data_IF_533222327710
#
_entry.id   IF_533222327710
#
_cell.length_a   1.000
_cell.length_b   1.000
_cell.length_c   1.000
_cell.angle_alpha   90.00
_cell.angle_beta   90.00
_cell.angle_gamma   90.00
#
_symmetry.space_group_name_H-M   'P 1'
#
loop_
_entity.id
_entity.type
_entity.pdbx_description
1 polymer ?
#
# COMPACT_ATOMS: atom_id res chain seq x y z
N UNK A 1 1.64 12.32 26.27
CA UNK A 1 2.38 13.02 25.29
C UNK A 1 3.31 11.77 25.14
N UNK A 2 3.60 11.27 23.73
CA UNK A 2 4.16 9.86 23.03
C UNK A 2 5.34 10.18 22.77
N UNK A 3 6.80 9.89 23.34
CA UNK A 3 8.46 10.63 23.59
C UNK A 3 8.32 10.47 22.03
N UNK A 4 9.49 11.34 21.50
CA UNK A 4 9.77 11.66 20.27
C UNK A 4 10.19 10.25 19.22
N UNK A 5 10.36 8.85 19.91
CA UNK A 5 10.77 7.72 19.29
C UNK A 5 9.48 7.06 19.37
N UNK A 6 8.83 7.33 20.09
CA UNK A 6 6.82 7.01 19.89
C UNK A 6 6.66 7.59 18.47
N UNK A 7 6.56 8.58 18.25
CA UNK A 7 6.58 9.03 16.65
C UNK A 7 7.09 8.32 15.82
N UNK A 8 8.42 8.32 15.71
CA UNK A 8 8.78 7.47 14.62
C UNK A 8 8.70 6.31 14.55
N UNK A 9 8.75 4.94 15.27
CA UNK A 9 7.79 3.92 15.43
C UNK A 9 6.69 3.78 15.41
N UNK A 10 5.73 4.40 15.19
CA UNK A 10 4.56 4.64 14.70
C UNK A 10 4.31 5.08 13.56
N UNK A 11 5.05 6.20 12.67
CA UNK A 11 5.32 6.55 11.28
C UNK A 11 5.31 4.97 10.10
N UNK A 12 6.88 4.44 11.00
CA UNK A 12 7.33 3.10 10.37
C UNK A 12 6.25 2.12 10.58
N UNK A 13 5.60 2.00 11.49
CA UNK A 13 4.48 0.95 11.55
C UNK A 13 3.31 0.77 10.29
N UNK A 14 2.70 2.11 10.62
CA UNK A 14 2.06 2.84 9.65
C UNK A 14 2.12 2.95 7.92
N UNK A 15 3.84 3.11 7.64
CA UNK A 15 4.30 2.77 5.76
C UNK A 15 4.33 1.47 6.03
N UNK A 16 4.69 0.24 7.10
CA UNK A 16 4.28 -1.30 6.83
C UNK A 16 3.38 -1.43 6.45
N UNK A 17 2.65 -0.88 7.48
CA UNK A 17 0.50 -1.40 6.85
C UNK A 17 0.64 -1.28 5.54
N UNK A 18 0.75 -0.09 5.11
CA UNK A 18 0.46 0.47 3.59
C UNK A 18 1.36 -0.69 3.00
N UNK A 19 2.72 -0.64 3.06
CA UNK A 19 3.19 -1.96 2.00
C UNK A 19 2.47 -3.33 2.59
N UNK A 20 2.05 -4.14 3.30
CA UNK A 20 1.24 -4.97 3.10
C UNK A 20 -0.23 -5.10 2.95
N UNK A 21 -0.62 -3.78 2.95
CA UNK A 21 -2.46 -3.59 2.71
C UNK A 21 -2.15 -3.27 1.36
N UNK A 22 -0.97 -2.93 0.35
CA UNK A 22 -0.98 -2.84 -0.51
C UNK A 22 -0.36 -4.61 -1.69
N UNK A 23 0.55 -5.12 -0.72
CA UNK A 23 0.46 -6.67 -1.32
C UNK A 23 -0.83 -7.11 -1.19
N UNK A 24 -1.55 -7.13 -0.19
CA UNK A 24 -2.84 -7.96 0.00
C UNK A 24 -3.73 -7.55 -1.17
N UNK A 25 -3.71 -6.30 -1.37
CA UNK A 25 -4.53 -5.93 -2.53
C UNK A 25 -4.36 -6.28 -3.79
N UNK A 26 -2.81 -6.58 -4.00
CA UNK A 26 -2.25 -6.94 -5.66
C UNK A 26 -2.49 -8.55 -5.42
N UNK A 27 -2.66 -9.31 -4.45
CA UNK A 27 -2.60 -10.63 -4.45
C UNK A 27 -3.94 -10.66 -4.24
N UNK A 28 -4.99 -10.41 -4.15
CA UNK A 28 -6.24 -10.38 -3.60
C UNK A 28 -6.76 -9.84 -5.38
N UNK A 29 -6.75 -9.16 -6.00
CA UNK A 29 -6.77 -8.05 -6.96
C UNK A 29 -6.73 -8.59 -7.74
N UNK A 30 -5.73 -9.72 -8.54
CA UNK A 30 -5.18 -10.37 -10.11
C UNK A 30 -6.06 -11.83 -9.70
N UNK A 31 -5.75 -12.40 -9.17
CA UNK A 31 -7.52 -13.70 -9.14
C UNK A 31 -8.66 -13.00 -9.12
N UNK A 32 -8.94 -12.08 -8.48
CA UNK A 32 -10.06 -11.88 -8.57
C UNK A 32 -10.67 -10.62 -10.23
N UNK A 33 -9.65 -10.19 -10.80
CA UNK A 33 -9.98 -10.09 -12.07
C UNK A 33 -9.62 -10.87 -12.95
N UNK A 34 -9.22 -12.00 -13.02
CA UNK A 34 -9.70 -13.27 -13.71
C UNK A 34 -10.37 -13.76 -13.67
N UNK A 35 -11.29 -14.04 -12.52
CA UNK A 35 -12.48 -15.07 -11.91
C UNK A 35 -14.02 -14.21 -12.10
N UNK A 36 -13.73 -12.60 -12.07
CA UNK A 36 -15.26 -11.92 -12.05
C UNK A 36 -15.40 -11.16 -13.46
N UNK A 37 -16.72 -11.60 -13.69
CA UNK A 37 -17.34 -10.86 -14.66
C UNK A 37 -17.40 -9.83 -15.32
N UNK A 38 -17.70 -9.29 -15.98
CA UNK A 38 -17.41 -7.87 -16.70
C UNK A 38 -18.64 -7.13 -16.22
N UNK A 39 -18.24 -6.04 -15.59
CA UNK A 39 -17.76 -5.34 -15.31
C UNK A 39 -16.30 -5.41 -14.13
N UNK A 40 -17.00 -6.44 -13.60
CA UNK A 40 -15.95 -6.32 -12.06
C UNK A 40 -14.55 -6.62 -12.40
N UNK A 41 -14.26 -6.86 -13.65
CA UNK A 41 -12.67 -7.12 -13.69
C UNK A 41 -12.21 -5.95 -14.21
N UNK A 42 -12.69 -5.11 -14.17
CA UNK A 42 -12.05 -3.79 -14.19
C UNK A 42 -12.00 -2.71 -12.63
N UNK A 43 -12.50 -3.13 -11.95
CA UNK A 43 -12.99 -2.55 -10.34
C UNK A 43 -11.46 -3.73 -9.80
N UNK A 44 -11.52 -5.15 -10.02
CA UNK A 44 -10.05 -5.96 -9.65
C UNK A 44 -8.73 -5.25 -9.87
N UNK A 45 -8.95 -5.04 -11.47
CA UNK A 45 -7.91 -4.22 -12.01
C UNK A 45 -7.22 -3.24 -11.54
N UNK A 46 -8.38 -2.42 -11.45
CA UNK A 46 -7.95 -1.03 -10.60
C UNK A 46 -7.97 -1.29 -8.58
N UNK A 47 -8.32 -1.91 -8.30
CA UNK A 47 -7.63 -1.98 -6.85
C UNK A 47 -6.11 -2.83 -6.54
N UNK A 48 -6.08 -3.79 -7.67
CA UNK A 48 -4.41 -4.00 -7.78
C UNK A 48 -3.41 -2.95 -8.30
N UNK A 49 -3.73 -2.47 -8.83
CA UNK A 49 -3.18 -1.29 -9.10
C UNK A 49 -2.52 -0.24 -8.30
N UNK A 50 -4.16 0.15 -7.69
CA UNK A 50 -4.13 0.99 -6.29
C UNK A 50 -3.22 0.62 -5.15
N UNK A 51 -2.85 -0.87 -5.42
CA UNK A 51 -2.50 -1.88 -4.25
C UNK A 51 -0.90 -1.65 -4.86
N UNK A 52 -0.73 -1.76 -5.77
CA UNK A 52 1.04 -1.84 -6.06
C UNK A 52 1.45 -0.13 -5.89
N UNK A 53 0.69 0.97 -6.33
CA UNK A 53 0.88 2.21 -6.01
C UNK A 53 0.76 2.61 -4.47
N UNK A 54 0.46 1.80 -3.26
CA UNK A 54 0.47 2.19 -2.36
C UNK A 54 1.45 1.31 -1.64
N UNK A 55 1.94 0.05 -1.86
CA UNK A 55 3.16 -0.11 -1.56
C UNK A 55 4.01 0.18 -2.27
N UNK A 56 4.73 0.98 -3.26
CA UNK A 56 5.48 1.17 -4.19
C UNK A 56 5.81 2.22 -3.08
N UNK A 57 5.02 3.17 -2.56
CA UNK A 57 4.73 4.63 -1.85
C UNK A 57 5.31 4.55 -0.77
N UNK A 58 4.35 3.01 0.30
CA UNK A 58 5.07 2.76 1.36
C UNK A 58 6.50 2.63 1.12
N UNK A 59 6.89 1.46 0.42
CA UNK A 59 8.63 1.37 0.35
C UNK A 59 9.37 2.50 -0.04
N UNK A 60 8.79 3.45 -1.10
CA UNK A 60 9.56 4.54 -0.94
C UNK A 60 10.01 5.67 0.28
N UNK A 61 8.98 5.52 0.97
CA UNK A 61 8.79 6.33 1.95
C UNK A 61 9.41 5.62 3.66
N UNK A 62 9.83 4.36 3.55
CA UNK A 62 10.29 3.38 4.40
C UNK A 62 12.12 3.50 3.98
N UNK A 63 12.32 3.77 2.90
CA UNK A 63 13.62 3.70 2.05
C UNK A 63 14.30 5.27 2.30
N UNK A 64 13.20 6.12 1.60
CA UNK A 64 14.08 7.63 2.10
C UNK A 64 12.48 8.60 2.92
N UNK A 65 12.67 8.41 4.18
CA UNK A 65 11.58 8.88 5.00
C UNK A 65 11.95 10.39 4.15
N UNK A 66 10.86 11.61 4.21
CA UNK A 66 10.60 12.66 4.11
C UNK A 66 11.00 13.27 2.59
N UNK A 67 10.77 11.69 1.70
CA UNK A 67 10.86 12.12 0.14
C UNK A 67 9.70 13.39 -0.19
N UNK A 68 8.86 13.27 0.12
CA UNK A 68 7.56 14.26 -0.51
C UNK A 68 8.04 15.40 0.29
N UNK A 69 8.93 15.63 1.26
CA UNK A 69 9.14 17.18 1.89
C UNK A 69 10.42 17.81 1.17
N UNK A 70 11.27 16.96 0.46
CA UNK A 70 12.38 17.17 -0.44
C UNK A 70 11.98 18.22 -1.43
#
# INVERSE_FOLDING_TARGET
MLSPQGWSDMMLILYCAMVVVGIAAIAWGLPAAHRLRSPFDILAALLALAGLIAALVGALLIAVPGFFLA
#
